data_IF_406298548623
#
_entry.id   IF_406298548623
#
_cell.length_a   1.000
_cell.length_b   1.000
_cell.length_c   1.000
_cell.angle_alpha   90.00
_cell.angle_beta   90.00
_cell.angle_gamma   90.00
#
_symmetry.space_group_name_H-M   'P 1'
#
loop_
_entity.id
_entity.type
_entity.pdbx_description
1 polymer ?
#
# COMPACT_ATOMS: atom_id res chain seq x y z
N UNK A 1 -0.27 1.51 -10.87
CA UNK A 1 -1.98 2.06 -9.81
C UNK A 1 -2.18 3.45 -9.87
N UNK A 2 -3.33 3.95 -10.43
CA UNK A 2 -4.77 5.16 -10.52
C UNK A 2 -4.84 5.53 -9.32
N UNK A 3 -4.61 6.88 -8.83
CA UNK A 3 -5.14 7.36 -7.85
C UNK A 3 -5.06 8.76 -8.00
N UNK A 4 -5.74 9.61 -6.99
CA UNK A 4 -5.90 10.99 -6.71
C UNK A 4 -5.08 11.61 -5.40
N UNK A 5 -3.95 12.68 -5.77
CA UNK A 5 -3.50 12.94 -4.40
C UNK A 5 -4.47 13.95 -3.36
N UNK A 6 -3.63 14.31 -2.80
CA UNK A 6 -4.64 14.95 -1.80
C UNK A 6 -5.15 16.36 -2.08
N UNK A 7 -4.53 16.73 -3.47
CA UNK A 7 -5.15 18.09 -3.92
C UNK A 7 -6.37 17.52 -5.05
N UNK A 8 -6.41 16.43 -5.37
CA UNK A 8 -7.46 15.59 -6.52
C UNK A 8 -6.66 15.18 -7.55
N UNK A 9 -5.41 15.76 -7.55
CA UNK A 9 -4.82 15.35 -8.89
C UNK A 9 -4.51 14.17 -9.66
N UNK A 10 -4.96 13.80 -10.51
CA UNK A 10 -4.43 12.06 -11.10
C UNK A 10 -2.88 11.51 -10.88
N UNK A 11 -2.43 10.64 -10.02
CA UNK A 11 -1.06 10.35 -10.17
C UNK A 11 -1.28 9.05 -10.36
N UNK A 12 -0.42 8.74 -11.39
CA UNK A 12 0.18 7.20 -11.89
C UNK A 12 1.11 6.50 -10.98
N UNK A 13 1.12 5.71 -10.25
CA UNK A 13 1.91 5.39 -9.61
C UNK A 13 2.81 3.51 -10.28
N UNK A 14 3.79 3.44 -10.53
CA UNK A 14 4.21 1.63 -11.11
C UNK A 14 4.70 1.39 -10.07
N UNK A 15 4.92 0.03 -9.46
CA UNK A 15 5.39 -0.69 -8.71
C UNK A 15 5.88 -1.68 -9.50
N UNK A 16 7.20 -2.19 -10.03
CA UNK A 16 7.69 -3.53 -10.24
C UNK A 16 8.68 -3.74 -9.09
N UNK A 17 8.11 -5.19 -8.20
CA UNK A 17 8.71 -6.07 -7.38
C UNK A 17 8.19 -7.04 -6.89
N UNK A 18 9.03 -7.84 -5.83
CA UNK A 18 8.76 -9.03 -5.29
C UNK A 18 7.91 -9.02 -3.86
N UNK A 19 7.34 -10.47 -4.07
CA UNK A 19 6.66 -10.33 -2.77
C UNK A 19 7.58 -10.97 -1.77
N UNK A 20 8.72 -10.82 -1.62
CA UNK A 20 9.69 -11.12 -0.85
C UNK A 20 10.61 -10.00 0.69
N UNK A 21 9.25 -8.96 1.16
CA UNK A 21 9.61 -8.32 2.11
C UNK A 21 10.71 -7.42 1.49
N UNK A 22 11.26 -7.01 0.18
CA UNK A 22 12.27 -6.01 0.06
C UNK A 22 11.49 -4.91 -0.09
N UNK A 23 12.45 -3.55 -0.11
CA UNK A 23 11.64 -2.38 -0.77
C UNK A 23 12.23 -2.60 -1.76
N UNK A 24 11.23 -1.87 -3.39
CA UNK A 24 11.50 -1.36 -4.11
C UNK A 24 11.03 -0.51 -4.76
N UNK A 25 11.50 0.71 -5.50
CA UNK A 25 11.52 1.87 -5.47
C UNK A 25 9.93 1.70 -6.34
N UNK A 26 9.58 3.34 -5.85
CA UNK A 26 8.36 3.54 -6.80
C UNK A 26 8.56 4.99 -7.41
N UNK A 27 8.33 4.78 -9.07
CA UNK A 27 8.12 5.85 -9.83
C UNK A 27 7.04 6.56 -10.31
N UNK A 28 6.88 7.89 -10.41
CA UNK A 28 5.45 8.56 -10.17
C UNK A 28 4.96 8.87 -8.82
N UNK A 29 5.14 8.60 -7.65
CA UNK A 29 4.18 9.02 -6.75
C UNK A 29 5.33 9.86 -5.45
N UNK A 30 4.92 11.24 -5.45
CA UNK A 30 5.04 11.89 -4.69
C UNK A 30 5.33 11.82 -3.03
N UNK A 31 4.49 10.67 -3.00
CA UNK A 31 4.35 10.72 -1.39
C UNK A 31 4.77 9.34 -0.86
N UNK A 32 5.84 8.42 -2.06
CA UNK A 32 5.91 7.47 -1.79
C UNK A 32 7.57 7.04 -2.31
N UNK A 33 8.56 6.67 -1.93
CA UNK A 33 10.32 6.06 -2.56
C UNK A 33 10.17 5.01 -2.91
N UNK A 34 9.97 4.23 -1.98
CA UNK A 34 9.96 2.63 -1.80
C UNK A 34 8.46 1.89 -1.34
N UNK A 35 8.11 0.99 -2.28
CA UNK A 35 7.39 -0.29 -1.32
C UNK A 35 7.63 -1.72 -1.20
N UNK A 36 7.63 -2.27 0.01
CA UNK A 36 7.53 -3.73 -0.06
C UNK A 36 6.66 -4.47 0.72
N UNK A 37 6.27 -5.54 -0.13
CA UNK A 37 5.23 -7.04 -0.01
C UNK A 37 5.86 -8.35 0.96
N UNK A 38 5.57 -8.76 1.96
CA UNK A 38 5.69 -9.88 2.33
C UNK A 38 4.39 -10.48 2.46
N UNK A 39 4.62 -12.11 1.86
CA UNK A 39 3.38 -12.85 1.72
C UNK A 39 3.40 -13.66 3.81
N UNK A 40 2.18 -13.08 3.67
CA UNK A 40 2.20 -13.67 5.27
C UNK A 40 1.44 -15.76 4.90
N UNK A 41 0.37 -15.38 4.31
CA UNK A 41 0.29 -16.76 3.63
C UNK A 41 -0.70 -17.00 2.43
N UNK A 42 -1.43 -17.68 1.88
CA UNK A 42 -1.89 -17.46 0.32
C UNK A 42 -2.80 -16.38 -0.06
N UNK A 43 -3.49 -16.41 1.03
CA UNK A 43 -4.30 -15.05 0.99
C UNK A 43 -4.09 -13.91 1.58
N UNK A 44 -3.31 -13.65 2.29
CA UNK A 44 -2.81 -12.64 3.57
C UNK A 44 -1.17 -12.31 3.02
N UNK A 45 -1.19 -10.55 2.61
CA UNK A 45 0.35 -9.86 2.78
C UNK A 45 0.06 -8.78 3.25
N UNK A 46 1.25 -8.81 4.22
CA UNK A 46 1.70 -7.14 4.65
C UNK A 46 2.26 -6.69 3.98
N UNK A 47 2.33 -4.94 3.59
CA UNK A 47 3.06 -4.00 2.96
C UNK A 47 3.59 -2.97 4.18
N UNK A 48 4.60 -2.64 3.37
CA UNK A 48 5.30 -1.30 4.05
C UNK A 48 5.31 -0.27 2.85
N UNK A 49 5.20 0.81 3.44
CA UNK A 49 5.49 2.57 2.28
C UNK A 49 6.65 2.81 3.14
N UNK A 50 7.82 3.61 2.45
CA UNK A 50 8.76 4.40 2.78
C UNK A 50 8.49 5.37 1.93
N UNK A 51 9.13 6.80 2.76
CA UNK A 51 9.49 8.21 2.25
C UNK A 51 10.70 8.44 2.84
N UNK A 52 11.78 9.08 2.59
CA UNK A 52 12.94 9.22 3.02
C UNK A 52 13.66 8.58 3.70
N UNK A 53 13.34 7.31 3.41
CA UNK A 53 13.90 5.94 4.46
C UNK A 53 13.19 5.54 5.56
N UNK A 54 12.07 6.26 5.68
CA UNK A 54 11.25 5.85 6.84
C UNK A 54 10.10 5.30 6.65
N UNK A 55 9.51 4.31 7.33
CA UNK A 55 8.60 3.73 7.09
C UNK A 55 6.80 4.72 7.46
N UNK A 56 6.57 5.01 6.29
CA UNK A 56 5.22 5.98 6.80
C UNK A 56 3.80 5.28 7.27
N UNK A 57 3.76 4.52 6.34
CA UNK A 57 2.61 3.46 6.06
C UNK A 57 3.04 2.01 6.27
N UNK A 58 2.14 1.13 6.79
CA UNK A 58 1.86 -0.29 7.04
C UNK A 58 0.51 -0.85 7.06
N UNK A 59 0.53 -2.02 6.22
CA UNK A 59 -0.80 -2.55 6.15
C UNK A 59 -0.78 -3.88 5.97
N UNK A 60 -2.20 -4.62 5.99
CA UNK A 60 -2.67 -5.96 5.61
C UNK A 60 -3.76 -5.97 4.35
N UNK A 61 -3.29 -7.02 3.65
CA UNK A 61 -4.28 -7.26 2.59
C UNK A 61 -4.50 -8.65 2.79
N UNK A 62 -5.79 -8.88 3.03
CA UNK A 62 -6.48 -10.18 3.13
C UNK A 62 -7.77 -10.19 1.70
N UNK A 63 -7.29 -11.71 0.98
CA UNK A 63 -8.42 -11.76 0.03
C UNK A 63 -9.29 -12.85 0.35
N UNK A 64 -10.51 -12.57 0.30
CA UNK A 64 -11.65 -13.24 0.58
C UNK A 64 -11.56 -14.78 0.00
N UNK A 65 -12.08 -15.82 0.58
CA UNK A 65 -11.69 -17.03 0.83
C UNK A 65 -12.50 -17.63 -0.64
N UNK A 66 -13.29 -17.26 -1.38
CA UNK A 66 -14.20 -16.98 -2.62
C UNK A 66 -13.07 -16.17 -3.83
N UNK A 67 -11.94 -15.34 -3.00
CA UNK A 67 -11.19 -14.88 -4.32
C UNK A 67 -11.85 -13.38 -4.82
N UNK A 68 -12.91 -12.93 -4.52
CA UNK A 68 -13.89 -12.31 -5.16
C UNK A 68 -13.35 -10.88 -4.63
N UNK A 69 -13.21 -10.72 -3.23
CA UNK A 69 -12.86 -9.52 -2.64
C UNK A 69 -11.50 -9.35 -2.23
N UNK A 70 -10.90 -8.39 -1.41
CA UNK A 70 -10.00 -7.75 -0.68
C UNK A 70 -10.26 -6.96 0.35
N UNK A 71 -9.90 -7.35 1.32
CA UNK A 71 -9.14 -6.21 2.19
C UNK A 71 -8.09 -5.62 3.31
N UNK A 72 -8.48 -4.19 2.39
CA UNK A 72 -6.94 -3.80 2.54
C UNK A 72 -7.07 -2.78 3.83
N UNK A 73 -6.32 -2.93 5.22
CA UNK A 73 -6.27 -2.35 6.36
C UNK A 73 -5.12 -1.92 6.36
N UNK A 74 -4.72 -0.30 6.67
CA UNK A 74 -3.65 0.21 6.84
C UNK A 74 -3.31 1.04 8.02
N UNK A 75 -2.62 1.07 8.80
CA UNK A 75 -1.88 2.03 9.63
C UNK A 75 -0.77 2.85 9.78
N UNK A 76 -0.83 3.92 8.98
CA UNK A 76 0.40 4.90 9.36
C UNK A 76 0.15 6.15 9.92
N UNK A 77 1.26 7.22 9.48
CA UNK A 77 1.20 8.11 9.94
C UNK A 77 0.86 9.20 8.84
N UNK A 78 0.48 10.61 8.59
CA UNK A 78 -0.03 11.28 7.44
C UNK A 78 1.37 12.48 8.05
N UNK A 79 1.31 13.08 6.91
CA UNK A 79 2.31 14.06 6.79
C UNK A 79 2.87 15.15 8.12
N UNK A 80 1.40 15.37 9.03
CA UNK A 80 1.24 16.39 10.08
C UNK A 80 1.74 15.53 11.09
N UNK A 81 2.19 14.32 11.16
CA UNK A 81 2.56 13.16 12.28
C UNK A 81 0.87 12.53 12.91
N UNK A 82 0.18 13.04 12.45
CA UNK A 82 -1.02 12.30 12.84
C UNK A 82 -1.24 10.55 12.55
N UNK A 83 -1.50 9.44 13.68
CA UNK A 83 -1.77 8.63 13.09
C UNK A 83 -2.97 8.15 12.48
N UNK A 84 -2.81 7.29 11.53
CA UNK A 84 -4.16 7.52 10.48
C UNK A 84 -4.28 5.51 10.43
N UNK A 85 -5.56 5.29 10.92
CA UNK A 85 -5.80 3.55 10.66
C UNK A 85 -7.21 3.94 9.38
N UNK A 86 -7.19 2.99 8.13
CA UNK A 86 -8.43 3.06 7.35
C UNK A 86 -8.43 1.35 6.75
N UNK A 87 -9.69 0.88 6.72
CA UNK A 87 -9.80 -0.13 5.83
C UNK A 87 -10.88 -0.24 4.52
N UNK A 88 -10.51 -0.40 3.96
CA UNK A 88 -10.81 -0.45 2.34
C UNK A 88 -11.26 -2.02 2.29
N UNK A 89 -12.36 -2.08 1.88
CA UNK A 89 -13.12 -3.28 0.88
C UNK A 89 -12.95 -3.07 -0.57
N UNK A 90 -12.20 -3.90 -1.62
CA UNK A 90 -12.36 -3.63 -3.18
C UNK A 90 -12.86 -5.07 -3.69
N UNK A 91 -14.06 -5.25 -4.76
CA UNK A 91 -14.17 -6.15 -5.14
C UNK A 91 -13.65 -6.48 -6.27
N UNK A 92 -13.14 -7.21 -6.86
CA UNK A 92 -12.90 -7.76 -8.12
C UNK A 92 -13.76 -7.34 -9.55
N UNK A 93 -13.40 -6.37 -10.09
CA UNK A 93 -14.55 -5.89 -11.17
C UNK A 93 -14.11 -7.21 -12.55
#
# INVERSE_FOLDING_TARGET
VDGVDAKGKPIHSEWSGKIDGKDYPVTGDPISDARSYTKVNDRTMDFAVKKSGKTTITGRIVVAADGKSRTVTTSGTDPNGKKVKSASVYDKQ
#
